data_IF_132421941327
#
_entry.id   IF_132421941327
#
_cell.length_a   1.000
_cell.length_b   1.000
_cell.length_c   1.000
_cell.angle_alpha   90.00
_cell.angle_beta   90.00
_cell.angle_gamma   90.00
#
_symmetry.space_group_name_H-M   'P 1'
#
loop_
_entity.id
_entity.type
_entity.pdbx_description
1 polymer ?
#
# COMPACT_ATOMS: atom_id res chain seq x y z
N UNK A 1 0.19 -4.08 -16.39
CA UNK A 1 0.12 -5.00 -15.92
C UNK A 1 -1.26 -6.38 -15.90
N UNK A 2 -2.24 -5.63 -15.55
CA UNK A 2 -3.77 -6.56 -16.16
C UNK A 2 -3.97 -7.06 -17.28
N UNK A 3 -3.22 -6.41 -18.58
CA UNK A 3 -3.75 -7.20 -19.44
C UNK A 3 -2.14 -8.41 -19.52
N UNK A 4 -1.38 -8.62 -19.08
CA UNK A 4 -0.24 -9.34 -19.12
C UNK A 4 -1.03 -10.58 -18.33
N UNK A 5 -1.71 -10.66 -17.00
CA UNK A 5 -2.17 -11.42 -16.14
C UNK A 5 -3.21 -12.25 -17.20
N UNK A 6 -3.92 -10.83 -18.01
CA UNK A 6 -5.85 -11.56 -19.08
C UNK A 6 -4.60 -12.44 -20.13
N UNK A 7 -3.81 -12.15 -20.72
CA UNK A 7 -2.89 -13.13 -21.95
C UNK A 7 -2.64 -14.04 -21.47
N UNK A 8 -1.59 -14.18 -20.49
CA UNK A 8 -1.06 -15.59 -19.83
C UNK A 8 -2.02 -16.44 -19.41
N UNK A 9 -2.81 -15.69 -18.54
CA UNK A 9 -4.33 -16.84 -17.90
C UNK A 9 -5.42 -16.66 -18.75
N UNK A 10 -5.19 -16.86 -20.15
CA UNK A 10 -6.37 -17.20 -20.98
C UNK A 10 -7.14 -18.55 -20.67
N UNK A 11 -6.00 -19.75 -21.10
CA UNK A 11 -6.50 -21.11 -20.76
C UNK A 11 -6.46 -21.38 -19.72
N UNK A 12 -5.92 -20.35 -18.37
CA UNK A 12 -5.75 -21.44 -17.15
C UNK A 12 -7.60 -21.27 -16.50
N UNK A 13 -7.62 -22.68 -15.72
CA UNK A 13 -8.94 -22.91 -15.90
C UNK A 13 -8.72 -22.83 -13.62
N UNK A 14 -8.03 -22.97 -13.35
CA UNK A 14 -7.83 -22.80 -11.88
C UNK A 14 -8.29 -21.97 -11.20
N UNK A 15 -8.97 -21.09 -10.41
CA UNK A 15 -9.61 -20.15 -10.16
C UNK A 15 -8.51 -20.00 -8.69
N UNK A 16 -7.95 -20.67 -8.15
CA UNK A 16 -6.80 -20.68 -6.92
C UNK A 16 -5.96 -19.79 -7.08
N UNK A 17 -5.33 -20.64 -8.63
CA UNK A 17 -3.90 -19.87 -9.21
C UNK A 17 -3.57 -18.62 -9.99
N UNK A 18 -5.29 -18.31 -10.45
CA UNK A 18 -6.09 -16.65 -10.80
C UNK A 18 -5.61 -15.96 -9.97
N UNK A 19 -6.22 -16.61 -8.98
CA UNK A 19 -6.30 -15.53 -7.20
C UNK A 19 -5.00 -14.93 -7.12
N UNK A 20 -3.68 -16.45 -6.42
CA UNK A 20 -2.64 -15.93 -6.26
C UNK A 20 -2.17 -15.85 -7.08
N UNK A 21 -1.97 -15.50 -8.67
CA UNK A 21 -1.15 -14.28 -9.18
C UNK A 21 -1.91 -12.80 -9.12
N UNK A 22 -3.34 -12.99 -9.22
CA UNK A 22 -3.54 -11.40 -9.32
C UNK A 22 -3.00 -10.86 -7.72
N UNK A 23 -2.76 -11.75 -7.00
CA UNK A 23 -2.66 -11.33 -5.34
C UNK A 23 -0.98 -10.58 -5.25
N UNK A 24 -0.14 -11.85 -5.76
CA UNK A 24 1.37 -11.82 -5.50
C UNK A 24 1.66 -10.46 -6.93
N UNK A 25 1.26 -10.53 -8.28
CA UNK A 25 2.01 -9.69 -9.09
C UNK A 25 0.89 -8.42 -9.48
N UNK A 26 -0.58 -7.94 -9.17
CA UNK A 26 -1.55 -6.51 -8.95
C UNK A 26 -1.39 -6.17 -8.03
N UNK A 27 -2.09 -7.36 -7.39
CA UNK A 27 -2.55 -6.20 -5.48
C UNK A 27 -1.12 -5.88 -5.01
N UNK A 28 -0.20 -6.67 -4.78
CA UNK A 28 0.90 -6.34 -4.05
C UNK A 28 1.80 -5.31 -4.64
N UNK A 29 1.50 -4.81 -6.18
CA UNK A 29 1.93 -3.66 -6.61
C UNK A 29 1.28 -2.49 -6.57
N UNK A 30 -0.06 -2.49 -6.55
CA UNK A 30 -0.73 -1.65 -6.45
C UNK A 30 -0.96 -0.96 -4.42
N UNK A 31 -0.74 -2.05 -3.98
CA UNK A 31 -0.97 -2.06 -2.69
C UNK A 31 0.99 -0.79 -1.85
N UNK A 32 1.51 -0.84 -2.52
CA UNK A 32 3.13 -0.69 -2.76
C UNK A 32 3.36 0.76 -3.10
N UNK A 33 2.82 0.93 -4.60
CA UNK A 33 2.23 2.30 -4.95
C UNK A 33 1.52 3.47 -4.27
N UNK A 34 0.43 2.53 -3.64
CA UNK A 34 -0.70 2.89 -2.82
C UNK A 34 -0.09 4.20 -1.41
N UNK A 35 1.18 3.48 -1.03
CA UNK A 35 1.65 4.61 0.13
C UNK A 35 2.36 5.80 -0.34
N UNK A 36 2.94 5.56 -1.83
CA UNK A 36 3.56 6.73 -2.55
C UNK A 36 2.36 7.62 -2.62
N UNK A 37 1.27 7.03 -3.71
CA UNK A 37 0.13 7.83 -3.92
C UNK A 37 -0.73 8.47 -3.58
N UNK A 38 -0.94 8.52 -2.03
CA UNK A 38 -1.89 8.60 -1.09
C UNK A 38 -1.56 10.38 -1.06
N UNK A 39 -2.92 10.91 -1.33
CA UNK A 39 -4.33 10.44 -1.11
C UNK A 39 -4.64 10.79 -2.38
N UNK A 40 -4.42 11.08 -3.22
CA UNK A 40 -4.94 11.34 -4.31
C UNK A 40 -5.00 10.20 -5.62
N UNK A 41 -6.66 10.06 -5.64
CA UNK A 41 -6.86 8.92 -6.49
C UNK A 41 -6.65 7.42 -6.04
N UNK A 42 -5.71 7.01 -5.84
CA UNK A 42 -4.98 5.72 -4.99
C UNK A 42 -6.37 5.02 -4.96
N UNK A 43 -7.47 4.93 -4.09
CA UNK A 43 -8.73 4.69 -4.03
C UNK A 43 -9.42 4.43 -5.16
N UNK A 44 -9.39 4.80 -6.18
CA UNK A 44 -10.20 4.92 -7.83
C UNK A 44 -9.53 3.95 -8.43
N UNK A 45 -7.80 4.02 -8.73
CA UNK A 45 -7.18 3.23 -9.48
C UNK A 45 -7.40 1.57 -8.80
N UNK A 46 -7.28 1.11 -7.42
CA UNK A 46 -7.41 -0.03 -6.77
C UNK A 46 -8.84 -0.41 -7.07
N UNK A 47 -10.03 -0.20 -7.33
CA UNK A 47 -11.36 -0.54 -7.27
C UNK A 47 -11.46 -0.77 -9.07
N UNK A 48 -10.95 -0.12 -9.60
CA UNK A 48 -10.73 0.02 -11.02
C UNK A 48 -10.35 -1.50 -11.13
N UNK A 49 -9.13 -1.85 -10.69
CA UNK A 49 -8.34 -2.65 -10.83
C UNK A 49 -9.17 -4.16 -10.65
N UNK A 50 -9.41 -3.74 -9.20
CA UNK A 50 -10.60 -4.91 -8.36
C UNK A 50 -11.41 -5.55 -9.36
N UNK A 51 -12.18 -4.15 -9.69
CA UNK A 51 -13.71 -4.68 -11.14
C UNK A 51 -13.32 -5.15 -12.17
N UNK A 52 -12.03 -4.61 -12.53
CA UNK A 52 -11.56 -5.76 -13.87
C UNK A 52 -11.25 -7.17 -13.52
N UNK A 53 -10.60 -7.32 -12.77
CA UNK A 53 -10.29 -8.68 -12.27
C UNK A 53 -12.06 -9.58 -11.83
N UNK A 54 -12.52 -9.12 -11.38
CA UNK A 54 -14.28 -9.59 -10.81
C UNK A 54 -14.97 -9.78 -12.19
N UNK A 55 -14.40 -9.12 -13.29
CA UNK A 55 -15.26 -9.34 -14.70
C UNK A 55 -14.74 -10.45 -15.47
N UNK A 56 -13.39 -9.99 -15.30
CA UNK A 56 -12.34 -11.17 -15.96
C UNK A 56 -12.98 -12.98 -15.68
N UNK A 57 -13.04 -13.11 -14.10
CA UNK A 57 -13.56 -14.22 -13.42
C UNK A 57 -15.25 -14.66 -13.41
N UNK A 58 -15.74 -13.76 -13.59
CA UNK A 58 -17.45 -13.38 -14.33
C UNK A 58 -17.46 -14.14 -15.42
N UNK A 59 -16.38 -14.04 -16.51
CA UNK A 59 -16.69 -14.90 -17.76
C UNK A 59 -15.82 -16.50 -17.33
N UNK A 60 -15.12 -16.18 -16.82
CA UNK A 60 -14.14 -17.85 -16.40
C UNK A 60 -14.99 -18.74 -15.48
N UNK A 61 -16.02 -17.52 -14.85
CA UNK A 61 -17.01 -19.06 -14.20
C UNK A 61 -18.41 -19.12 -14.90
N UNK A 62 -18.58 -18.31 -15.65
CA UNK A 62 -20.33 -18.33 -16.54
C UNK A 62 -20.88 -17.60 -15.38
N UNK A 63 -20.64 -16.69 -14.77
CA UNK A 63 -21.64 -16.08 -13.79
C UNK A 63 -22.02 -14.81 -14.57
N UNK A 64 -22.90 -14.80 -15.29
CA UNK A 64 -22.84 -13.57 -15.95
C UNK A 64 -23.96 -12.60 -15.41
N UNK A 65 -24.81 -13.20 -14.65
CA UNK A 65 -25.99 -12.46 -13.73
C UNK A 65 -25.60 -12.09 -12.51
N UNK A 66 -24.49 -12.63 -12.21
CA UNK A 66 -24.13 -12.23 -10.59
C UNK A 66 -23.66 -10.92 -10.57
N UNK A 67 -23.78 -10.19 -9.53
CA UNK A 67 -23.73 -8.80 -9.18
C UNK A 67 -22.00 -8.93 -8.89
N UNK A 68 -21.39 -7.81 -8.96
CA UNK A 68 -20.00 -7.68 -8.64
C UNK A 68 -19.78 -7.77 -6.97
N UNK A 69 -20.25 -7.33 -6.25
CA UNK A 69 -20.52 -7.68 -4.77
C UNK A 69 -20.76 -8.75 -4.62
N UNK A 70 -21.67 -9.91 -4.46
CA UNK A 70 -21.66 -11.18 -4.44
C UNK A 70 -20.19 -12.05 -4.83
N UNK A 71 -19.79 -11.95 -6.17
CA UNK A 71 -18.45 -12.48 -6.74
C UNK A 71 -17.36 -12.05 -6.08
N UNK A 72 -16.88 -10.94 -5.46
CA UNK A 72 -16.27 -10.70 -4.60
C UNK A 72 -15.94 -11.21 -3.59
N UNK A 73 -17.29 -11.13 -2.32
CA UNK A 73 -17.53 -12.39 -2.11
C UNK A 73 -17.17 -13.80 -1.52
N UNK A 74 -17.55 -14.18 -2.96
CA UNK A 74 -17.22 -15.65 -3.21
C UNK A 74 -15.76 -15.87 -3.31
N UNK A 75 -14.95 -14.90 -4.28
CA UNK A 75 -14.00 -15.01 -4.37
C UNK A 75 -13.03 -14.42 -2.87
N UNK A 76 -13.57 -14.31 -1.55
CA UNK A 76 -12.91 -13.42 -0.78
C UNK A 76 -11.58 -12.03 -0.99
N UNK A 77 -12.42 -11.63 -1.74
CA UNK A 77 -11.76 -10.63 -2.17
C UNK A 77 -11.88 -9.33 -1.22
N UNK A 78 -11.50 -9.28 0.23
CA UNK A 78 -12.29 -8.18 0.83
C UNK A 78 -11.97 -6.67 0.14
N UNK A 79 -12.77 -5.78 0.27
CA UNK A 79 -12.46 -4.33 -0.23
C UNK A 79 -11.44 -3.67 0.56
N UNK A 80 -10.59 -2.74 0.11
CA UNK A 80 -8.93 -2.13 -0.10
C UNK A 80 -8.94 -1.39 1.23
N UNK A 81 -10.18 -0.67 1.69
CA UNK A 81 -9.56 0.46 2.49
C UNK A 81 -9.21 0.57 4.16
N UNK A 82 -9.29 -0.83 4.23
CA UNK A 82 -8.61 -1.43 6.01
C UNK A 82 -7.72 -1.42 6.09
N UNK A 83 -6.71 -2.32 4.74
CA UNK A 83 -5.90 -2.61 4.24
C UNK A 83 -4.80 -1.68 3.89
N UNK A 84 -5.08 -0.02 3.44
CA UNK A 84 -4.50 0.23 2.67
C UNK A 84 -4.06 1.35 4.29
N UNK A 85 -5.53 1.23 5.29
CA UNK A 85 -4.98 2.13 6.85
C UNK A 85 -3.63 1.65 7.59
N UNK A 86 -3.98 -0.11 7.19
CA UNK A 86 -2.77 -0.55 7.89
C UNK A 86 -1.68 -0.57 7.37
N UNK A 87 -2.00 -0.39 6.32
CA UNK A 87 -0.13 -0.11 5.16
C UNK A 87 0.10 0.82 5.43
N UNK A 88 -0.20 2.20 5.92
CA UNK A 88 0.36 3.68 5.84
C UNK A 88 0.73 3.44 7.26
N UNK A 89 -0.09 2.91 8.36
CA UNK A 89 0.48 2.51 10.00
C UNK A 89 1.82 2.00 9.77
N UNK A 90 1.50 0.72 9.19
CA UNK A 90 3.12 -0.24 9.05
C UNK A 90 4.47 0.65 8.53
N UNK A 91 3.86 1.38 7.44
CA UNK A 91 4.83 2.64 6.76
C UNK A 91 5.23 3.35 8.02
N UNK A 92 4.70 3.97 8.63
CA UNK A 92 5.21 5.15 9.75
C UNK A 92 5.77 4.25 10.95
N UNK A 93 4.94 3.43 11.31
CA UNK A 93 5.78 2.39 12.21
C UNK A 93 7.33 2.20 11.95
N UNK A 94 7.59 1.25 10.49
CA UNK A 94 8.93 1.22 10.23
C UNK A 94 9.94 2.39 9.84
N UNK A 95 9.25 3.38 9.26
CA UNK A 95 10.11 4.66 9.05
C UNK A 95 10.74 5.16 10.80
N UNK A 96 9.53 5.38 11.56
CA UNK A 96 10.00 5.76 13.12
C UNK A 96 10.58 5.15 13.83
N UNK A 97 11.01 3.57 13.44
CA UNK A 97 12.11 2.55 14.03
C UNK A 97 13.19 2.66 13.12
N UNK A 98 13.62 3.15 12.30
CA UNK A 98 14.36 3.12 11.29
C UNK A 98 14.35 1.58 10.69
N UNK A 99 13.70 1.18 10.19
CA UNK A 99 13.26 0.06 9.70
C UNK A 99 13.31 0.30 7.82
N UNK A 100 12.90 1.73 8.03
CA UNK A 100 12.87 2.21 6.22
C UNK A 100 13.82 3.23 6.45
N UNK A 101 15.35 3.66 5.78
CA UNK A 101 15.75 4.30 6.22
C UNK A 101 15.82 5.80 5.70
N UNK A 102 14.91 6.61 5.39
CA UNK A 102 14.73 7.97 5.02
C UNK A 102 14.66 9.07 5.68
N UNK A 103 15.73 9.79 5.88
CA UNK A 103 15.65 10.97 6.76
C UNK A 103 14.99 12.52 6.52
N UNK A 104 14.84 12.55 5.05
CA UNK A 104 14.39 13.46 4.13
C UNK A 104 12.55 13.52 4.83
N UNK A 105 12.28 12.44 4.53
CA UNK A 105 11.07 11.53 4.85
C UNK A 105 10.54 12.27 6.77
N UNK A 106 11.48 11.32 7.62
CA UNK A 106 11.30 11.75 8.53
C UNK A 106 11.37 13.33 9.11
N UNK A 107 12.33 14.13 8.59
CA UNK A 107 12.03 15.03 8.93
C UNK A 107 10.74 16.35 8.67
N UNK A 108 9.83 15.42 7.49
CA UNK A 108 8.80 15.78 7.49
C UNK A 108 7.34 15.62 8.43
N UNK A 109 7.69 14.71 9.10
CA UNK A 109 6.92 14.47 10.01
C UNK A 109 7.12 15.71 11.27
N UNK A 110 5.96 16.07 11.89
CA UNK A 110 6.30 17.03 12.86
C UNK A 110 5.91 15.89 14.20
N UNK A 111 7.09 15.54 14.52
CA UNK A 111 6.60 14.78 16.07
C UNK A 111 6.95 15.92 17.01
N UNK A 112 5.78 15.58 17.36
CA UNK A 112 6.02 16.54 19.03
C UNK A 112 7.07 15.58 20.26
N UNK A 113 7.79 15.70 19.68
CA UNK A 113 8.43 15.49 21.17
C UNK A 113 8.98 16.31 21.71
N UNK A 114 9.22 16.47 23.04
CA UNK A 114 9.82 17.33 23.83
C UNK A 114 10.97 17.60 23.74
N UNK A 115 11.66 18.63 23.13
CA UNK A 115 12.83 18.66 22.95
C UNK A 115 13.46 18.99 24.13
N UNK A 116 13.88 17.44 24.36
CA UNK A 116 15.13 16.92 25.20
C UNK A 116 16.45 18.58 24.97
N UNK A 117 16.07 19.34 25.68
CA UNK A 117 16.76 20.67 25.10
C UNK A 117 18.54 19.56 26.02
N UNK A 118 19.11 19.21 24.84
CA UNK A 118 20.50 19.20 24.66
C UNK A 118 21.01 20.20 24.53
N UNK A 119 21.50 20.85 26.33
CA UNK A 119 21.84 21.87 26.70
C UNK A 119 23.26 22.45 25.51
N UNK A 120 23.26 23.35 24.80
CA UNK A 120 24.48 23.86 24.59
C UNK A 120 25.28 23.62 25.53
N UNK A 121 26.00 23.43 26.11
CA UNK A 121 27.33 23.36 27.14
C UNK A 121 28.22 24.10 25.63
N UNK A 122 27.53 24.87 25.08
CA UNK A 122 28.94 26.40 24.61
C UNK A 122 30.00 25.62 25.51
N UNK A 123 31.48 25.21 25.40
CA UNK A 123 32.59 25.60 26.44
C UNK A 123 32.88 27.16 27.06
N UNK A 124 32.67 27.06 27.84
CA UNK A 124 32.88 28.38 28.67
C UNK A 124 34.70 29.36 27.85
N UNK A 125 34.23 30.15 27.01
CA UNK A 125 35.00 30.48 26.91
C UNK A 125 35.65 31.56 27.83
N UNK A 126 37.01 30.86 28.28
CA UNK A 126 37.52 31.63 29.65
C UNK A 126 38.48 32.68 28.22
N UNK A 127 38.68 33.82 29.05
CA UNK A 127 39.04 34.80 28.65
C UNK A 127 39.51 36.35 29.81
N UNK A 128 41.17 35.99 30.05
CA UNK A 128 41.26 36.81 30.94
C UNK A 128 41.66 37.89 30.85
N UNK A 129 41.25 38.96 31.60
CA UNK A 129 41.41 40.64 31.27
C UNK A 129 42.83 40.66 31.12
N UNK A 130 43.55 41.28 30.26
CA UNK A 130 44.78 42.00 30.13
C UNK A 130 44.38 43.15 29.63
#
# INVERSE_FOLDING_TARGET
MFGFLKRNCSEFKDLTCLKTLYFSLIRLLVEYGSIIWSPYQTGLITKLIQKRFLHMMRYKLGKIYTPTVELAKELDLQFQADRRFNNDIFFLYKLLNNQIYCPKLLEKIPLNVPLHTLQLQTPFMYNPKS
#
